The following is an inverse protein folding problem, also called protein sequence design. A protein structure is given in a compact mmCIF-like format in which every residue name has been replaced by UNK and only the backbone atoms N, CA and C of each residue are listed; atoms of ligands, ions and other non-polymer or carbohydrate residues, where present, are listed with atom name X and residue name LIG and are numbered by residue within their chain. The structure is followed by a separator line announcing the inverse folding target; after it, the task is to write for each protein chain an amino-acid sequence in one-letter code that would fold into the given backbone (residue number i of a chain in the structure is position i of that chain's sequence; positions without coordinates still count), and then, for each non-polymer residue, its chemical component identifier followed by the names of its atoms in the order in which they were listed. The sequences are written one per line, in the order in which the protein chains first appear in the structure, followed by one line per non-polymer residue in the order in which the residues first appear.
data_IF_950755842469
#
_entry.id   IF_950755842469
#
_cell.length_a   1.000
_cell.length_b   1.000
_cell.length_c   1.000
_cell.angle_alpha   90.00
_cell.angle_beta   90.00
_cell.angle_gamma   90.00
#
_symmetry.space_group_name_H-M   'P 1'
#
loop_
_entity.id
_entity.type
_entity.pdbx_description
1 polymer ?
#
# COMPACT_ATOMS: atom_id res chain seq x y z
N UNK A 1 33.19 21.90 13.99
CA UNK A 1 32.37 22.20 15.15
C UNK A 1 30.53 20.92 14.20
N UNK A 2 30.76 20.11 13.81
CA UNK A 2 30.22 19.18 12.91
C UNK A 2 28.61 19.79 12.85
N UNK A 3 28.09 20.05 11.86
CA UNK A 3 26.46 20.83 11.79
C UNK A 3 25.64 19.89 11.62
N UNK A 4 26.27 18.17 11.42
CA UNK A 4 25.24 17.41 11.49
C UNK A 4 24.70 16.49 12.63
N UNK A 5 25.49 17.23 13.59
CA UNK A 5 24.58 16.32 15.33
C UNK A 5 23.94 17.20 15.54
N UNK A 6 23.09 18.59 15.25
CA UNK A 6 21.88 19.35 15.59
C UNK A 6 20.89 19.31 15.17
N UNK A 7 20.20 18.09 14.60
CA UNK A 7 19.23 17.70 14.04
C UNK A 7 18.21 17.28 15.75
N UNK A 8 17.36 17.79 16.23
CA UNK A 8 17.52 17.10 17.46
C UNK A 8 16.70 16.07 17.53
N UNK A 9 16.84 15.00 18.39
CA UNK A 9 16.67 13.60 18.74
C UNK A 9 14.94 13.42 18.64
N UNK A 10 14.58 14.46 19.23
CA UNK A 10 13.16 14.29 20.09
C UNK A 10 12.18 13.77 19.19
N UNK A 11 11.43 12.63 19.52
CA UNK A 11 10.66 11.59 18.81
C UNK A 11 9.58 12.18 18.26
N UNK A 12 8.85 12.68 17.00
CA UNK A 12 8.06 13.01 16.61
C UNK A 12 6.35 11.90 17.11
N UNK A 13 5.62 12.68 17.96
CA UNK A 13 4.29 11.47 17.63
C UNK A 13 3.14 12.43 16.74
N UNK A 14 2.23 11.46 16.77
CA UNK A 14 1.13 11.64 15.58
C UNK A 14 -0.25 12.46 16.64
N UNK A 15 0.18 13.33 15.93
CA UNK A 15 -1.44 14.69 16.59
C UNK A 15 -2.11 14.58 15.36
N UNK A 16 -3.41 14.86 16.45
CA UNK A 16 -4.44 14.80 15.23
C UNK A 16 -4.15 15.71 14.44
N UNK A 17 -4.74 15.71 12.97
CA UNK A 17 -4.73 16.11 11.80
C UNK A 17 -5.72 17.75 12.21
N UNK A 18 -4.91 18.74 12.86
CA UNK A 18 -5.23 20.20 12.66
C UNK A 18 -5.47 20.92 10.68
N UNK A 19 -6.48 20.57 10.52
CA UNK A 19 -6.67 21.03 9.08
C UNK A 19 -6.02 22.66 8.63
N UNK A 20 -5.96 23.41 9.69
CA UNK A 20 -6.44 24.94 10.18
C UNK A 20 -5.16 24.89 10.85
N UNK A 21 -3.62 24.19 11.04
CA UNK A 21 -2.36 24.46 11.53
C UNK A 21 -1.88 25.68 11.23
N UNK A 22 -1.88 25.50 9.83
CA UNK A 22 -0.89 26.46 9.06
C UNK A 22 -2.29 27.63 7.86
N UNK A 23 -3.33 27.99 8.35
CA UNK A 23 -4.13 28.61 7.65
C UNK A 23 -3.77 30.15 7.43
N UNK A 24 -3.32 30.44 6.12
CA UNK A 24 -3.28 32.30 5.46
C UNK A 24 -1.76 32.05 6.00
N UNK A 25 -0.78 30.76 6.10
CA UNK A 25 0.61 30.83 5.63
C UNK A 25 0.89 31.18 4.54
N UNK A 26 2.21 32.41 4.35
CA UNK A 26 2.74 32.36 3.20
C UNK A 26 3.97 31.50 3.36
N UNK A 27 4.08 30.29 2.14
CA UNK A 27 4.87 29.64 2.16
C UNK A 27 6.44 30.35 0.77
N UNK A 28 5.89 31.66 0.83
CA UNK A 28 7.14 31.83 -0.56
C UNK A 28 8.47 32.01 0.08
N UNK A 29 8.87 32.73 1.23
CA UNK A 29 10.06 32.28 1.97
C UNK A 29 10.50 31.05 1.85
N UNK A 30 9.76 29.70 2.17
CA UNK A 30 10.11 28.43 2.43
C UNK A 30 10.82 28.17 0.91
N UNK A 31 9.55 28.63 -0.10
CA UNK A 31 10.04 28.19 -1.37
C UNK A 31 10.98 28.75 -2.14
N UNK A 32 11.37 30.05 -1.75
CA UNK A 32 12.59 30.98 -2.34
C UNK A 32 13.76 30.04 -1.63
N UNK A 33 13.78 29.65 -0.20
CA UNK A 33 14.73 29.06 0.11
C UNK A 33 15.47 27.42 -0.76
N UNK A 34 14.20 26.79 -0.42
CA UNK A 34 14.30 25.43 -1.26
C UNK A 34 14.73 25.87 -2.85
N UNK A 35 14.49 26.85 -3.72
CA UNK A 35 14.59 27.36 -4.84
C UNK A 35 16.03 27.33 -5.09
N UNK A 36 16.61 28.54 -3.69
CA UNK A 36 18.56 28.96 -3.71
C UNK A 36 19.16 27.16 -3.16
N UNK A 37 18.28 26.09 -2.47
CA UNK A 37 18.89 25.52 -2.25
C UNK A 37 19.54 24.48 -3.20
N UNK A 38 18.68 24.03 -4.18
CA UNK A 38 18.29 23.61 -5.37
C UNK A 38 19.58 23.76 -6.13
N UNK A 39 19.75 25.39 -6.39
CA UNK A 39 20.99 26.25 -7.31
C UNK A 39 22.15 26.28 -6.95
N UNK A 40 22.37 25.62 -5.24
CA UNK A 40 23.84 25.69 -4.63
C UNK A 40 23.54 24.23 -4.59
N UNK A 41 22.67 23.19 -4.65
CA UNK A 41 23.38 21.64 -4.38
C UNK A 41 24.87 21.02 -4.44
N UNK A 42 25.35 21.80 -6.09
CA UNK A 42 26.27 21.40 -6.41
C UNK A 42 27.60 21.89 -5.99
N UNK A 43 27.75 23.26 -5.27
CA UNK A 43 29.05 23.79 -4.62
C UNK A 43 28.76 23.54 -3.22
N UNK A 44 28.01 23.53 -2.15
CA UNK A 44 27.36 23.05 -1.05
C UNK A 44 28.64 21.86 -0.39
N UNK A 45 29.20 21.86 0.80
CA UNK A 45 30.16 21.30 0.93
C UNK A 45 29.32 19.42 1.23
N UNK A 46 30.15 18.58 1.08
CA UNK A 46 29.20 17.25 1.47
C UNK A 46 28.56 16.93 2.60
N UNK A 47 28.90 17.41 3.59
CA UNK A 47 28.02 17.22 5.26
C UNK A 47 26.59 17.76 5.27
N UNK A 48 27.24 19.52 4.04
CA UNK A 48 26.26 20.45 3.95
C UNK A 48 24.69 19.78 3.15
N UNK A 49 25.22 19.13 2.13
CA UNK A 49 24.64 18.04 1.29
C UNK A 49 24.03 17.19 2.33
N UNK A 50 24.57 16.41 2.93
CA UNK A 50 23.91 15.41 3.80
C UNK A 50 22.96 15.87 4.85
N UNK A 51 23.13 16.74 5.50
CA UNK A 51 22.48 17.55 6.45
C UNK A 51 20.90 17.89 5.89
N UNK A 52 20.89 18.55 4.54
CA UNK A 52 19.99 19.25 4.08
C UNK A 52 19.27 18.32 3.83
N UNK A 53 19.81 17.59 3.11
CA UNK A 53 19.15 15.92 2.38
C UNK A 53 17.90 15.40 3.42
N UNK A 54 18.70 14.92 4.62
CA UNK A 54 17.59 14.05 6.19
C UNK A 54 16.76 15.73 6.26
N UNK A 55 17.25 16.34 6.58
CA UNK A 55 16.15 17.54 7.33
C UNK A 55 14.85 17.92 5.82
N UNK A 56 14.99 17.44 4.82
CA UNK A 56 14.38 17.64 3.49
C UNK A 56 12.91 16.36 3.94
N UNK A 57 14.15 15.16 4.35
CA UNK A 57 13.46 14.00 4.45
C UNK A 57 12.28 14.16 5.74
N UNK A 58 12.95 14.37 6.56
CA UNK A 58 12.00 14.77 8.07
C UNK A 58 11.21 15.91 7.95
N UNK A 59 11.65 16.83 6.54
CA UNK A 59 10.62 18.27 6.74
C UNK A 59 8.91 17.10 5.52
N UNK A 60 9.57 16.24 4.82
CA UNK A 60 8.95 15.82 3.84
C UNK A 60 7.28 14.70 4.52
N UNK A 61 7.43 14.17 6.35
CA UNK A 61 6.91 13.43 7.17
C UNK A 61 5.09 15.06 7.23
N UNK A 62 5.14 15.86 7.46
CA UNK A 62 4.43 17.01 7.55
C UNK A 62 3.70 17.31 6.37
N UNK A 63 2.53 16.94 6.46
CA UNK A 63 1.11 16.42 5.90
C UNK A 63 0.59 17.51 4.93
N UNK A 64 0.28 18.07 6.02
CA UNK A 64 0.20 19.77 5.96
C UNK A 64 0.85 20.66 5.33
N UNK A 65 2.44 20.86 5.34
CA UNK A 65 3.24 21.22 4.65
C UNK A 65 3.03 20.64 3.33
N UNK A 66 3.36 19.73 2.86
CA UNK A 66 3.08 18.72 1.60
C UNK A 66 1.85 18.79 0.94
N UNK A 67 0.82 19.18 1.52
CA UNK A 67 -0.45 19.62 0.78
C UNK A 67 -0.51 20.58 -0.20
N UNK A 68 0.47 22.17 0.08
CA UNK A 68 0.51 22.69 -0.52
C UNK A 68 1.37 22.13 -1.87
N UNK A 69 0.54 22.32 -2.94
CA UNK A 69 1.60 21.56 -4.45
C UNK A 69 2.55 22.18 -4.71
N UNK A 70 2.94 23.91 -4.69
CA UNK A 70 3.81 24.51 -5.34
C UNK A 70 5.13 24.58 -4.36
N UNK A 71 4.86 24.12 -3.01
CA UNK A 71 5.58 23.95 -1.93
C UNK A 71 6.37 22.44 -2.29
N UNK A 72 5.39 21.47 -2.33
CA UNK A 72 5.85 20.57 -2.57
C UNK A 72 6.93 20.32 -4.26
N UNK A 73 6.01 20.57 -5.29
CA UNK A 73 6.95 20.22 -6.34
C UNK A 73 8.59 21.31 -6.30
N UNK A 74 8.50 22.44 -5.45
CA UNK A 74 9.86 23.02 -5.38
C UNK A 74 10.84 21.92 -3.88
N UNK A 75 10.05 21.71 -2.88
CA UNK A 75 10.74 20.47 -2.34
C UNK A 75 11.42 19.55 -2.90
N UNK A 76 10.28 18.66 -3.72
CA UNK A 76 11.19 17.45 -4.56
C UNK A 76 12.37 17.73 -5.28
N UNK A 77 12.05 19.05 -5.99
CA UNK A 77 13.27 19.30 -6.90
C UNK A 77 14.38 19.90 -6.01
N UNK A 78 14.46 20.40 -5.14
CA UNK A 78 15.85 20.52 -4.18
C UNK A 78 16.47 19.43 -3.77
N UNK A 79 15.14 18.44 -3.06
CA UNK A 79 15.78 17.54 -3.00
C UNK A 79 16.17 16.22 -3.88
N UNK A 80 15.48 16.26 -5.05
CA UNK A 80 16.62 15.72 -6.22
C UNK A 80 17.86 16.06 -6.47
N UNK A 81 18.31 17.16 -6.61
CA UNK A 81 19.40 18.23 -6.75
C UNK A 81 20.03 18.03 -5.61
N UNK A 82 19.88 17.96 -4.41
CA UNK A 82 20.54 17.30 -3.35
C UNK A 82 20.94 16.43 -3.53
N UNK A 83 20.44 15.19 -3.30
CA UNK A 83 20.45 13.62 -3.70
C UNK A 83 21.67 13.42 -4.95
N UNK A 84 21.23 13.82 -5.74
CA UNK A 84 22.44 13.87 -6.85
C UNK A 84 23.83 14.75 -6.35
N UNK A 85 24.17 15.61 -5.78
CA UNK A 85 25.13 16.26 -5.09
C UNK A 85 26.16 15.59 -4.51
N UNK A 86 25.46 14.10 -3.70
CA UNK A 86 25.92 13.17 -3.28
C UNK A 86 27.11 12.43 -3.41
N UNK A 87 28.57 12.40 -3.77
CA UNK A 87 29.43 11.49 -4.02
C UNK A 87 29.34 10.24 -3.57
N UNK A 88 29.11 9.63 -4.81
CA UNK A 88 28.85 7.88 -4.74
C UNK A 88 29.80 6.77 -3.86
N UNK A 89 31.13 7.77 -3.52
CA UNK A 89 32.13 7.12 -2.29
C UNK A 89 30.88 7.25 -1.33
N UNK A 90 30.53 7.83 -0.60
CA UNK A 90 29.91 8.44 0.57
C UNK A 90 28.44 7.92 0.45
N UNK A 91 27.97 7.41 -0.60
CA UNK A 91 26.74 6.85 -0.58
C UNK A 91 25.76 5.53 0.22
N UNK A 92 26.88 4.73 0.45
CA UNK A 92 26.21 3.61 1.12
C UNK A 92 26.36 4.22 2.79
N UNK A 93 26.91 4.69 3.24
CA UNK A 93 27.40 5.55 4.41
C UNK A 93 26.41 6.47 4.82
N UNK A 94 25.84 7.36 3.76
CA UNK A 94 24.82 8.43 3.70
C UNK A 94 23.24 7.79 3.77
N UNK A 95 23.15 6.42 3.10
CA UNK A 95 21.79 5.92 2.78
C UNK A 95 21.95 5.32 4.44
N UNK A 96 22.33 4.67 5.27
CA UNK A 96 22.05 3.93 5.93
C UNK A 96 22.10 5.38 6.78
N UNK A 97 22.81 6.44 7.16
CA UNK A 97 22.83 7.56 7.85
C UNK A 97 21.45 8.22 7.82
N UNK A 98 20.83 8.67 6.45
CA UNK A 98 19.20 8.65 6.25
C UNK A 98 18.23 8.22 6.92
N UNK A 99 18.58 6.76 6.44
CA UNK A 99 17.50 5.66 7.10
C UNK A 99 17.29 5.68 8.77
N UNK A 100 18.56 6.12 9.39
CA UNK A 100 19.05 5.86 11.15
C UNK A 100 17.93 7.15 11.26
N UNK A 101 18.10 8.22 10.68
CA UNK A 101 17.69 9.46 10.81
C UNK A 101 15.87 9.65 11.12
N UNK A 102 15.70 8.83 10.04
CA UNK A 102 13.93 8.74 9.38
C UNK A 102 13.47 7.83 10.79
N UNK A 103 13.89 6.84 11.10
CA UNK A 103 13.86 5.78 12.09
C UNK A 103 14.12 6.86 13.38
N UNK A 104 14.74 7.10 13.77
CA UNK A 104 15.09 8.08 15.22
C UNK A 104 13.92 8.81 15.25
N UNK A 105 13.49 9.95 13.86
CA UNK A 105 12.55 10.73 14.10
C UNK A 105 11.13 10.57 13.98
N UNK A 106 10.90 9.23 13.55
CA UNK A 106 9.79 8.95 13.33
C UNK A 106 9.35 7.28 14.26
N UNK A 107 8.08 7.14 14.97
CA UNK A 107 7.90 6.07 15.40
C UNK A 107 6.90 5.10 14.66
N UNK A 108 6.13 5.73 13.47
CA UNK A 108 5.11 4.75 12.81
C UNK A 108 5.50 4.95 11.31
N UNK A 109 5.26 3.36 10.30
CA UNK A 109 5.64 3.23 9.29
C UNK A 109 5.25 4.60 8.12
N UNK A 110 3.97 4.91 9.07
CA UNK A 110 2.83 6.18 8.08
C UNK A 110 3.87 6.96 8.03
N UNK A 111 4.65 7.43 8.82
CA UNK A 111 5.64 8.85 9.27
C UNK A 111 6.63 8.74 8.37
N UNK A 112 7.48 7.52 8.33
CA UNK A 112 8.76 7.47 7.46
C UNK A 112 7.94 6.66 6.06
N UNK A 113 7.32 6.28 5.81
CA UNK A 113 6.39 6.27 4.23
C UNK A 113 6.55 7.85 3.83
N UNK A 114 5.59 8.59 4.70
CA UNK A 114 5.08 10.35 3.77
C UNK A 114 6.60 10.78 3.53
N UNK A 115 7.80 10.94 4.46
CA UNK A 115 9.19 11.22 4.05
C UNK A 115 9.59 10.82 2.53
N UNK A 116 9.42 9.08 2.49
CA UNK A 116 10.02 8.49 1.51
C UNK A 116 9.14 8.70 0.31
N UNK A 117 8.05 8.81 0.28
CA UNK A 117 6.97 9.47 -1.07
C UNK A 117 7.23 10.53 -1.08
N UNK A 118 8.19 11.40 -0.99
CA UNK A 118 8.29 12.83 -1.54
C UNK A 118 10.18 12.77 -2.11
N UNK A 119 10.20 11.40 -2.03
CA UNK A 119 11.52 11.21 -2.82
C UNK A 119 11.28 10.90 -4.75
N UNK A 120 11.41 11.94 -5.59
CA UNK A 120 10.79 11.56 -6.88
C UNK A 120 11.80 10.25 -7.44
N UNK A 121 11.50 9.46 -8.00
CA UNK A 121 12.50 7.98 -8.69
C UNK A 121 13.02 8.76 -10.23
N UNK A 122 13.00 10.08 -10.24
CA UNK A 122 13.57 10.79 -11.16
C UNK A 122 14.73 10.42 -12.19
N UNK A 123 15.94 10.34 -10.74
CA UNK A 123 17.24 9.90 -11.73
C UNK A 123 17.83 8.13 -10.81
N UNK A 124 18.63 8.03 -10.98
CA UNK A 124 18.95 6.48 -10.49
C UNK A 124 19.64 6.53 -8.89
N UNK A 125 19.98 7.44 -8.45
CA UNK A 125 20.03 7.60 -7.18
C UNK A 125 19.30 8.12 -6.80
N UNK A 126 18.75 8.74 -6.80
CA UNK A 126 16.82 8.94 -6.07
C UNK A 126 15.98 7.78 -6.18
N UNK A 127 15.74 6.93 -6.87
CA UNK A 127 15.71 5.58 -7.09
C UNK A 127 15.78 4.94 -6.21
N UNK A 128 17.59 4.58 -5.94
CA UNK A 128 17.64 3.72 -5.32
C UNK A 128 18.00 4.11 -3.92
N UNK A 129 17.87 5.23 -3.55
CA UNK A 129 17.90 5.98 -2.20
C UNK A 129 16.20 5.75 -1.62
N UNK A 130 15.66 6.10 -2.58
CA UNK A 130 13.80 5.34 -2.27
C UNK A 130 13.96 4.15 -1.93
N UNK A 131 14.76 3.24 -2.25
CA UNK A 131 14.31 2.03 -2.97
C UNK A 131 15.22 1.06 -1.08
N UNK A 132 16.30 1.83 -0.71
CA UNK A 132 16.87 1.62 0.15
C UNK A 132 16.38 1.91 1.54
N UNK A 133 16.34 3.23 1.03
CA UNK A 133 15.09 3.53 2.55
C UNK A 133 13.76 2.42 3.25
N UNK A 134 12.86 2.13 1.77
CA UNK A 134 11.94 1.46 1.67
C UNK A 134 12.05 0.19 2.19
N UNK A 135 12.99 -0.52 1.58
CA UNK A 135 13.35 -1.94 2.01
C UNK A 135 13.95 -1.58 3.26
N UNK A 136 14.78 -0.59 4.16
CA UNK A 136 15.50 -0.36 5.33
C UNK A 136 13.82 -0.62 6.80
N UNK A 137 12.93 0.53 6.13
CA UNK A 137 11.64 0.92 7.07
C UNK A 137 11.02 -0.61 6.92
N UNK A 138 10.58 -1.85 5.68
CA UNK A 138 9.55 -2.64 5.76
C UNK A 138 10.57 -3.51 6.54
N UNK A 139 11.77 -4.17 6.33
CA UNK A 139 12.36 -5.43 6.90
C UNK A 139 12.75 -4.95 8.36
N UNK A 140 12.78 -3.88 8.49
CA UNK A 140 12.69 -2.87 9.59
C UNK A 140 13.78 -2.68 10.83
N UNK A 141 15.08 -2.59 9.76
CA UNK A 141 15.92 -2.77 10.10
C UNK A 141 16.99 -1.83 9.25
N UNK A 142 17.18 -0.48 10.06
CA UNK A 142 17.99 0.59 9.34
C UNK A 142 19.42 0.32 8.58
N UNK A 143 20.25 -0.57 9.10
CA UNK A 143 20.94 -0.79 8.73
C UNK A 143 21.29 -1.55 7.32
N UNK A 144 20.36 -2.05 6.81
CA UNK A 144 20.14 -2.60 5.75
C UNK A 144 19.86 -1.51 4.34
N UNK A 145 19.83 -0.27 5.13
CA UNK A 145 19.99 1.06 3.95
C UNK A 145 21.55 0.65 3.56
N UNK A 146 22.37 0.82 3.86
CA UNK A 146 23.38 0.90 3.50
C UNK A 146 24.07 -0.10 2.11
N UNK A 147 23.30 -1.12 1.92
CA UNK A 147 23.28 -2.31 1.11
C UNK A 147 22.42 -1.99 -0.09
N UNK A 148 22.72 -2.29 -1.42
CA UNK A 148 22.24 -1.79 -2.65
C UNK A 148 21.09 -2.78 -2.44
N UNK A 149 19.82 -2.28 -3.37
CA UNK A 149 18.91 -3.13 -3.15
C UNK A 149 18.76 -4.77 -3.79
N UNK A 150 19.14 -5.02 -4.71
CA UNK A 150 19.28 -5.93 -5.48
C UNK A 150 20.17 -6.92 -4.79
N UNK A 151 20.98 -6.81 -3.94
CA UNK A 151 22.17 -7.42 -3.04
C UNK A 151 21.35 -8.39 -1.99
N UNK A 152 20.56 -7.67 -1.43
CA UNK A 152 20.07 -8.45 -0.16
C UNK A 152 19.17 -9.54 -0.15
N UNK A 153 18.79 -10.27 -1.63
CA UNK A 153 17.97 -11.28 -0.86
C UNK A 153 16.24 -10.85 -0.75
N UNK A 154 16.08 -9.86 -0.98
CA UNK A 154 14.75 -9.21 -0.54
C UNK A 154 13.58 -9.88 -0.52
N UNK A 155 13.35 -10.93 -1.34
CA UNK A 155 12.13 -12.02 -1.47
C UNK A 155 11.80 -12.85 -0.53
N UNK A 156 12.92 -13.61 -0.13
CA UNK A 156 13.26 -14.65 1.04
C UNK A 156 12.97 -13.80 2.40
N UNK A 157 13.69 -12.79 2.34
CA UNK A 157 13.64 -11.96 3.38
C UNK A 157 11.65 -11.42 3.81
N UNK A 158 11.07 -10.28 2.54
CA UNK A 158 9.71 -10.35 2.38
C UNK A 158 8.48 -11.64 2.98
N UNK A 159 9.38 -12.82 2.80
CA UNK A 159 7.82 -13.65 2.19
C UNK A 159 8.55 -14.07 4.37
N UNK A 160 9.32 -13.78 4.76
CA UNK A 160 9.68 -14.57 6.35
C UNK A 160 8.87 -12.95 6.99
N UNK A 161 8.98 -11.79 6.74
CA UNK A 161 8.60 -10.92 7.70
C UNK A 161 6.94 -10.80 6.98
N UNK A 162 6.39 -11.42 6.20
CA UNK A 162 5.04 -11.40 5.88
C UNK A 162 3.83 -12.20 6.87
N UNK A 163 4.63 -13.04 7.51
CA UNK A 163 4.44 -14.04 8.35
C UNK A 163 4.60 -13.42 9.60
N UNK A 164 4.93 -12.01 9.93
CA UNK A 164 4.93 -11.08 11.26
C UNK A 164 3.46 -11.27 11.66
N UNK A 165 3.31 -10.79 12.71
CA UNK A 165 2.09 -10.75 13.78
C UNK A 165 1.71 -9.61 13.26
N UNK A 166 2.22 -8.43 12.76
CA UNK A 166 1.48 -7.22 12.36
C UNK A 166 0.97 -7.57 11.21
N UNK A 167 1.25 -8.42 10.28
CA UNK A 167 0.26 -8.98 8.93
C UNK A 167 -0.98 -9.48 9.15
N UNK A 168 -0.88 -9.78 10.67
CA UNK A 168 -2.42 -10.84 11.05
C UNK A 168 -3.44 -9.84 11.21
N UNK A 169 -4.36 -10.07 10.20
CA UNK A 169 -5.49 -9.53 10.17
C UNK A 169 -6.51 -9.66 11.79
N UNK A 170 -6.31 -8.67 12.98
CA UNK A 170 -6.89 -8.85 14.42
C UNK A 170 -7.88 -7.76 14.16
N UNK A 171 -8.94 -8.40 15.45
CA UNK A 171 -9.89 -7.22 15.57
C UNK A 171 -9.37 -5.69 15.59
N UNK A 172 -8.13 -5.21 16.37
CA UNK A 172 -7.91 -4.31 16.44
C UNK A 172 -6.45 -3.78 15.54
N UNK A 173 -6.48 -4.36 14.56
CA UNK A 173 -5.77 -3.70 13.32
C UNK A 173 -5.64 -2.43 12.89
N UNK A 174 -4.35 -1.51 13.11
CA UNK A 174 -4.18 -0.23 12.30
C UNK A 174 -4.37 -0.56 10.79
N UNK A 175 -5.48 0.02 10.16
CA UNK A 175 -5.02 -0.37 8.64
C UNK A 175 -4.65 0.83 7.63
N UNK A 176 -4.27 1.93 8.51
CA UNK A 176 -3.43 2.36 7.99
C UNK A 176 -1.73 2.54 7.84
N UNK A 177 -1.11 1.88 9.37
CA UNK A 177 -0.05 1.24 9.35
C UNK A 177 -0.04 -0.27 8.31
N UNK A 178 -0.78 -0.99 8.49
CA UNK A 178 -0.73 -1.97 7.05
C UNK A 178 -0.56 -1.60 6.21
N UNK A 179 -1.42 -0.59 5.30
CA UNK A 179 -1.01 0.49 4.50
C UNK A 179 0.25 0.48 4.24
N UNK A 180 0.64 1.45 5.15
CA UNK A 180 2.44 1.88 5.44
C UNK A 180 3.02 0.77 4.58
N UNK A 181 3.05 0.19 5.83
CA UNK A 181 3.73 -1.19 5.75
C UNK A 181 4.09 -2.01 4.05
N UNK A 182 3.02 -1.91 3.84
CA UNK A 182 2.42 -2.55 2.41
C UNK A 182 3.08 -1.94 1.02
N UNK A 183 2.97 -0.44 1.39
CA UNK A 183 3.43 0.68 0.37
C UNK A 183 4.80 1.00 0.00
N UNK A 184 5.28 0.66 1.23
CA UNK A 184 7.22 0.87 1.71
C UNK A 184 7.49 -0.48 1.14
N UNK A 185 6.87 -1.86 1.81
CA UNK A 185 7.24 -3.11 0.38
C UNK A 185 7.34 -2.69 -1.06
N UNK A 186 6.10 -2.46 -1.15
CA UNK A 186 5.81 -1.92 -2.80
C UNK A 186 7.14 -1.03 -3.65
N UNK A 187 7.50 -0.07 -2.94
CA UNK A 187 8.40 0.54 -3.47
C UNK A 187 9.80 -0.23 -3.02
N UNK A 188 9.75 -0.80 -2.31
CA UNK A 188 10.78 -1.57 -2.17
C UNK A 188 11.32 -2.71 -3.31
N UNK A 189 10.05 -3.25 -4.08
CA UNK A 189 10.03 -4.09 -5.00
C UNK A 189 10.44 -3.57 -5.92
N UNK A 190 10.43 -2.41 -6.24
CA UNK A 190 10.02 -1.34 -7.15
C UNK A 190 10.21 -2.23 -9.09
N UNK A 191 10.78 -2.17 -10.01
CA UNK A 191 10.96 -2.90 -11.30
C UNK A 191 10.89 -4.42 -10.90
N UNK A 192 11.76 -4.88 -10.06
CA UNK A 192 11.51 -6.79 -9.64
C UNK A 192 13.22 -6.40 -10.03
N UNK A 193 14.51 -5.88 -10.17
CA UNK A 193 15.85 -6.04 -10.48
C UNK A 193 16.14 -7.28 -9.72
N UNK A 194 15.41 -7.65 -8.91
CA UNK A 194 16.36 -9.23 -7.95
C UNK A 194 16.71 -10.26 -8.72
N UNK A 195 16.11 -10.40 -9.85
CA UNK A 195 16.55 -11.62 -11.01
C UNK A 195 18.47 -11.42 -11.58
N UNK A 196 19.23 -12.06 -11.19
CA UNK A 196 20.33 -11.35 -11.74
C UNK A 196 20.88 -12.01 -13.60
N UNK A 197 19.38 -12.51 -14.17
CA UNK A 197 19.28 -12.44 -15.20
C UNK A 197 20.16 -14.39 -15.47
N UNK A 198 20.08 -15.39 -14.34
CA UNK A 198 20.65 -16.59 -15.22
C UNK A 198 20.25 -16.79 -16.59
N UNK A 199 21.33 -17.36 -17.11
CA UNK A 199 20.75 -18.30 -18.13
C UNK A 199 20.25 -19.71 -18.49
N UNK A 200 20.07 -20.07 -17.05
CA UNK A 200 19.01 -21.11 -16.84
C UNK A 200 18.40 -20.81 -16.58
N UNK A 201 17.28 -21.83 -17.42
CA UNK A 201 15.61 -22.08 -17.51
C UNK A 201 14.87 -22.91 -15.88
N UNK A 202 15.62 -23.30 -15.10
CA UNK A 202 15.50 -23.81 -13.81
C UNK A 202 15.67 -22.87 -12.55
N UNK A 203 16.63 -21.51 -12.91
CA UNK A 203 16.70 -20.80 -11.77
C UNK A 203 15.72 -19.77 -12.24
N UNK A 204 15.15 -19.63 -13.20
CA UNK A 204 14.45 -18.48 -13.52
C UNK A 204 12.80 -19.17 -12.67
N UNK A 205 12.68 -20.23 -13.55
CA UNK A 205 11.44 -20.82 -12.63
C UNK A 205 11.57 -20.70 -11.31
N UNK A 206 12.56 -21.71 -9.98
CA UNK A 206 12.92 -21.15 -9.43
C UNK A 206 11.89 -19.45 -8.36
N UNK A 207 12.50 -19.10 -9.19
CA UNK A 207 12.21 -17.36 -8.76
C UNK A 207 11.02 -17.15 -8.77
N UNK A 208 10.76 -17.50 -10.11
CA UNK A 208 9.19 -16.89 -10.55
C UNK A 208 8.00 -18.01 -9.66
N UNK A 209 8.51 -19.01 -9.11
CA UNK A 209 7.80 -19.88 -7.85
C UNK A 209 8.14 -18.97 -6.76
N UNK A 210 9.24 -18.61 -6.20
CA UNK A 210 9.29 -17.44 -5.15
C UNK A 210 8.30 -16.51 -4.91
N UNK A 211 8.39 -15.80 -6.29
CA UNK A 211 7.20 -14.54 -6.29
C UNK A 211 6.01 -15.04 -6.26
N UNK A 212 5.47 -16.05 -6.85
CA UNK A 212 4.02 -16.49 -7.33
C UNK A 212 3.96 -16.84 -5.54
N UNK A 213 4.83 -17.60 -4.77
CA UNK A 213 4.55 -17.58 -3.33
C UNK A 213 4.20 -16.49 -2.23
N UNK A 214 5.02 -15.51 -2.51
CA UNK A 214 5.34 -14.18 -1.70
C UNK A 214 4.01 -13.30 -2.58
N UNK A 215 3.20 -13.46 -3.78
CA UNK A 215 1.66 -12.98 -4.41
C UNK A 215 0.59 -13.90 -3.35
N UNK A 216 0.95 -15.12 -3.18
CA UNK A 216 0.18 -16.02 -2.47
C UNK A 216 -0.41 -15.26 -1.03
N UNK A 217 0.69 -15.50 -0.39
CA UNK A 217 0.77 -14.96 0.98
C UNK A 217 0.04 -13.65 1.15
N UNK A 218 0.36 -12.15 0.31
CA UNK A 218 -0.21 -11.20 -0.14
C UNK A 218 -1.76 -11.38 -0.21
N UNK A 219 -2.43 -12.52 -0.82
CA UNK A 219 -3.47 -12.23 -1.42
C UNK A 219 -4.38 -13.27 0.05
N UNK A 220 -3.45 -13.92 0.84
CA UNK A 220 -4.22 -14.57 2.32
C UNK A 220 -4.50 -13.15 2.90
N UNK A 221 -3.58 -12.16 3.31
CA UNK A 221 -3.70 -11.03 4.24
C UNK A 221 -4.83 -10.17 3.04
N UNK A 222 -4.97 -10.00 1.82
CA UNK A 222 -6.32 -9.33 1.08
C UNK A 222 -7.43 -9.86 1.61
N UNK A 223 -7.35 -10.83 1.12
CA UNK A 223 -8.97 -12.14 1.66
C UNK A 223 -9.39 -11.98 3.19
N UNK A 224 -8.49 -11.83 3.91
CA UNK A 224 -8.78 -11.37 5.30
C UNK A 224 -9.29 -10.38 5.96
N UNK A 225 -9.17 -9.13 4.92
CA UNK A 225 -9.77 -7.92 5.22
C UNK A 225 -11.19 -7.97 4.80
N UNK A 226 -12.39 -7.43 5.72
CA UNK A 226 -12.99 -7.22 5.43
C UNK A 226 -14.00 -5.52 5.35
N UNK A 227 -13.82 -5.47 4.19
CA UNK A 227 -14.46 -3.94 3.83
C UNK A 227 -15.45 -3.71 3.69
N UNK A 228 -16.80 -4.55 3.56
CA UNK A 228 -18.04 -4.27 3.55
C UNK A 228 -18.73 -3.14 4.27
N UNK A 229 -19.04 -1.87 3.36
CA UNK A 229 -19.42 -1.51 3.58
C UNK A 229 -18.93 0.95 3.55
N UNK A 230 -19.33 1.62 2.89
CA UNK A 230 -18.79 2.19 2.72
C UNK A 230 -18.09 3.65 3.88
N UNK A 231 -18.50 3.20 5.20
CA UNK A 231 -17.46 3.56 6.24
C UNK A 231 -15.86 3.01 6.72
N UNK A 232 -15.49 2.46 5.85
CA UNK A 232 -14.14 1.28 6.21
C UNK A 232 -13.53 1.78 5.20
N UNK A 233 -13.07 2.89 5.27
CA UNK A 233 -12.24 3.86 3.99
C UNK A 233 -10.62 3.01 3.80
N UNK A 234 -9.80 3.02 5.53
CA UNK A 234 -8.64 2.47 5.42
C UNK A 234 -8.53 0.94 5.09
N UNK A 235 -9.46 0.65 5.35
CA UNK A 235 -9.65 -1.05 5.46
C UNK A 235 -9.67 -1.35 3.36
N UNK A 236 -10.22 -0.43 2.43
CA UNK A 236 -10.30 -0.47 0.88
C UNK A 236 -9.14 0.39 0.54
N UNK A 237 -8.14 1.19 1.25
CA UNK A 237 -7.54 1.57 0.53
C UNK A 237 -6.08 0.58 0.92
N UNK A 238 -6.07 -0.19 2.24
CA UNK A 238 -4.95 -1.48 2.56
C UNK A 238 -5.02 -2.94 1.62
N UNK A 239 -6.31 -2.66 1.39
CA UNK A 239 -6.86 -4.26 0.07
C UNK A 239 -5.56 -3.36 -1.25
N UNK A 240 -6.20 -2.15 -1.78
CA UNK A 240 -6.02 -1.54 -2.74
C UNK A 240 -4.31 -1.64 -2.12
N UNK A 241 -3.77 -1.24 -1.78
CA UNK A 241 -2.26 -1.45 -1.72
C UNK A 241 -2.00 -2.57 -1.72
N UNK A 242 -2.22 -3.61 -1.18
CA UNK A 242 -2.02 -4.97 -1.46
C UNK A 242 -1.90 -5.59 -2.81
N UNK A 243 -3.24 -5.09 -3.19
CA UNK A 243 -3.72 -5.56 -4.68
C UNK A 243 -2.75 -4.68 -5.50
N UNK A 244 -2.24 -3.55 -5.46
CA UNK A 244 -1.19 -3.41 -6.14
C UNK A 244 -0.02 -3.81 -6.20
N UNK A 245 0.58 -4.22 -4.95
CA UNK A 245 1.48 -5.57 -4.77
C UNK A 245 1.91 -6.17 -5.40
N UNK A 246 0.21 -7.03 -5.56
CA UNK A 246 0.46 -8.64 -6.00
C UNK A 246 0.20 -8.43 -7.57
N UNK A 247 0.04 -7.14 -8.26
CA UNK A 247 -0.14 -7.06 -9.24
C UNK A 247 0.96 -6.76 -9.84
N UNK A 248 1.83 -5.84 -9.30
CA UNK A 248 3.51 -6.13 -9.43
C UNK A 248 4.45 -6.98 -9.63
N UNK A 249 4.08 -8.39 -8.33
CA UNK A 249 4.91 -9.33 -8.30
C UNK A 249 4.32 -10.10 -9.44
N UNK A 250 3.02 -9.75 -10.22
CA UNK A 250 2.64 -10.88 -10.95
C UNK A 250 3.50 -10.36 -12.52
N UNK A 251 2.93 -9.12 -12.58
CA UNK A 251 3.28 -8.72 -13.42
C UNK A 251 4.82 -7.70 -13.83
N UNK A 252 4.84 -7.48 -13.38
CA UNK A 252 6.49 -6.89 -13.51
C UNK A 252 7.79 -7.51 -12.79
N UNK A 253 7.74 -7.86 -11.27
CA UNK A 253 8.96 -9.03 -10.96
C UNK A 253 9.19 -9.76 -11.39
N UNK A 254 7.65 -10.94 -11.76
CA UNK A 254 7.86 -12.27 -12.53
C UNK A 254 9.12 -11.92 -13.48
N UNK A 255 9.51 -13.08 -14.02
CA UNK A 255 10.85 -12.86 -15.05
C UNK A 255 9.83 -13.50 -16.26
N UNK A 256 8.65 -13.85 -16.41
CA UNK A 256 7.73 -14.34 -17.32
C UNK A 256 6.50 -13.62 -17.02
N UNK A 257 5.71 -13.54 -17.98
CA UNK A 257 4.45 -13.16 -17.68
C UNK A 257 3.41 -14.77 -16.81
N UNK A 258 2.42 -14.56 -16.15
CA UNK A 258 1.69 -15.76 -15.80
C UNK A 258 0.88 -16.18 -17.43
N UNK A 259 1.31 -17.64 -17.56
CA UNK A 259 0.76 -18.45 -18.88
C UNK A 259 -0.97 -17.94 -18.97
N UNK A 260 -1.19 -17.77 -20.12
CA UNK A 260 -2.21 -17.07 -20.85
C UNK A 260 -3.27 -18.39 -20.14
N UNK A 261 -4.24 -18.40 -19.61
CA UNK A 261 -5.27 -19.55 -19.47
C UNK A 261 -6.42 -19.09 -20.95
N UNK A 262 -5.96 -20.21 -21.76
CA UNK A 262 -6.54 -19.90 -23.14
C UNK A 262 -8.40 -20.10 -22.79
N UNK A 263 -9.10 -18.87 -23.45
CA UNK A 263 -10.33 -18.67 -23.07
C UNK A 263 -10.81 -19.67 -23.85
N UNK A 264 -10.14 -19.77 -24.91
CA UNK A 264 -11.19 -21.04 -26.09
C UNK A 264 -10.65 -22.74 -25.68
N UNK A 265 -9.68 -22.83 -24.92
CA UNK A 265 -9.45 -24.40 -24.97
C UNK A 265 -10.60 -25.42 -24.38
N UNK A 266 -11.10 -26.03 -25.52
CA UNK A 266 -12.27 -26.94 -25.46
C UNK A 266 -12.00 -27.69 -23.91
N UNK A 267 -13.59 -27.65 -23.27
CA UNK A 267 -13.57 -28.37 -21.88
C UNK A 267 -12.97 -29.45 -22.09
N UNK A 268 -12.27 -30.45 -22.97
CA UNK A 268 -11.63 -31.77 -22.97
C UNK A 268 -10.18 -31.74 -22.96
N UNK A 269 -9.35 -30.72 -23.18
CA UNK A 269 -8.16 -30.72 -23.04
C UNK A 269 -7.46 -29.81 -21.60
N UNK A 270 -8.67 -29.45 -20.95
CA UNK A 270 -8.40 -28.90 -19.72
C UNK A 270 -7.91 -30.28 -18.61
N UNK A 271 -6.43 -30.45 -18.44
CA UNK A 271 -6.25 -30.99 -17.29
C UNK A 271 -6.72 -30.37 -15.81
N UNK A 272 -8.14 -30.23 -15.46
CA UNK A 272 -8.78 -29.95 -14.59
C UNK A 272 -8.56 -30.34 -13.58
N UNK A 273 -7.43 -30.40 -12.89
CA UNK A 273 -7.07 -30.87 -11.12
C UNK A 273 -8.00 -30.21 -10.74
N UNK A 274 -9.57 -30.72 -11.03
CA UNK A 274 -10.44 -30.25 -10.12
C UNK A 274 -10.18 -30.67 -8.70
N UNK A 275 -9.53 -29.51 -7.98
CA UNK A 275 -9.35 -29.93 -6.24
C UNK A 275 -10.86 -30.49 -5.94
N UNK A 276 -10.21 -31.29 -4.98
CA UNK A 276 -11.78 -32.04 -4.14
C UNK A 276 -12.62 -31.00 -3.14
N UNK A 277 -11.91 -29.74 -3.24
CA UNK A 277 -13.10 -28.44 -2.79
C UNK A 277 -14.05 -28.27 -4.06
N UNK A 278 -13.15 -27.91 -5.10
CA UNK A 278 -14.68 -27.83 -6.34
C UNK A 278 -15.63 -29.18 -6.53
N UNK A 279 -15.25 -30.27 -5.87
CA UNK A 279 -16.13 -31.74 -6.34
C UNK A 279 -16.82 -31.33 -5.01
N UNK A 280 -16.53 -31.37 -3.68
CA UNK A 280 -17.10 -31.06 -2.66
C UNK A 280 -18.60 -30.19 -2.95
N UNK A 281 -18.06 -29.00 -3.32
CA UNK A 281 -19.19 -27.65 -3.68
C UNK A 281 -20.22 -28.40 -4.92
N UNK A 282 -19.73 -28.38 -5.92
CA UNK A 282 -20.71 -28.84 -6.57
C UNK A 282 -21.93 -30.42 -5.94
N UNK A 283 -21.10 -31.45 -5.61
CA UNK A 283 -22.04 -32.36 -4.34
C UNK A 283 -23.22 -31.44 -3.78
N UNK A 284 -22.34 -30.54 -3.05
CA UNK A 284 -23.66 -29.52 -2.30
C UNK A 284 -24.43 -28.91 -2.44
N UNK A 285 -24.15 -28.71 -3.57
CA UNK A 285 -25.56 -27.61 -4.58
C UNK A 285 -26.10 -28.52 -4.97
N UNK A 286 -25.89 -29.61 -5.80
CA UNK A 286 -26.44 -30.61 -6.44
C UNK A 286 -27.88 -31.30 -5.29
N UNK A 287 -27.22 -31.47 -4.02
CA UNK A 287 -27.94 -32.33 -2.95
C UNK A 287 -28.61 -31.09 -2.46
N UNK A 288 -28.17 -29.77 -2.32
CA UNK A 288 -29.61 -29.01 -2.15
C UNK A 288 -30.52 -28.57 -2.84
N UNK A 289 -30.20 -29.24 -4.41
CA UNK A 289 -31.38 -29.02 -5.47
C UNK A 289 -31.85 -30.33 -5.19
N UNK A 290 -31.87 -31.08 -5.06
CA UNK A 290 -32.65 -32.67 -5.05
C UNK A 290 -33.55 -33.05 -3.68
N UNK A 291 -33.64 -32.05 -2.56
CA UNK A 291 -34.72 -31.99 -1.86
C UNK A 291 -36.03 -31.74 -1.99
N UNK A 292 -36.85 -32.21 -2.02
CA UNK A 292 -38.38 -31.99 -2.04
C UNK A 292 -38.76 -31.30 -0.98
N UNK A 293 -39.39 -30.19 -1.56
CA UNK A 293 -40.24 -29.39 -0.11
C UNK A 293 -41.20 -30.17 0.90
N UNK A 294 -40.88 -29.61 2.05
CA UNK A 294 -41.46 -29.90 3.40
C UNK A 294 -43.16 -30.55 3.14
N UNK A 295 -43.70 -31.69 3.45
CA UNK A 295 -44.69 -31.39 3.11
C UNK A 295 -45.02 -30.91 4.78
N UNK A 296 -45.43 -29.72 5.25
CA UNK A 296 -45.96 -29.67 6.34
C UNK A 296 -46.38 -27.90 6.59
N UNK A 297 -47.02 -27.56 5.31
CA UNK A 297 -47.65 -26.45 5.14
C UNK A 297 -49.11 -26.02 4.87
N UNK A 298 -49.54 -27.46 4.52
CA UNK A 298 -51.51 -27.37 4.08
C UNK A 298 -52.09 -27.85 5.42
N UNK A 299 -51.62 -27.65 6.71
CA UNK A 299 -52.78 -27.70 7.85
C UNK A 299 -53.01 -26.71 8.60
N UNK A 300 -52.55 -25.67 8.19
CA UNK A 300 -52.76 -24.12 8.38
C UNK A 300 -53.76 -22.88 7.97
N UNK A 301 -53.99 -23.16 6.68
CA UNK A 301 -55.20 -22.60 5.86
C UNK A 301 -56.55 -23.00 6.34
N UNK A 302 -56.97 -24.29 6.75
CA UNK A 302 -58.61 -24.87 6.73
C UNK A 302 -58.90 -24.47 8.38
N UNK A 303 -58.25 -24.27 8.96
CA UNK A 303 -58.11 -23.28 10.78
C UNK A 303 -58.47 -21.86 10.11
N UNK A 304 -57.81 -21.08 9.36
CA UNK A 304 -58.50 -19.96 9.22
C UNK A 304 -59.33 -19.50 8.09
N UNK A 305 -60.41 -20.61 7.80
CA UNK A 305 -61.61 -19.88 7.28
C UNK A 305 -62.84 -20.00 7.96
N UNK A 306 -62.95 -20.73 9.64
CA UNK A 306 -63.94 -20.36 10.13
C UNK A 306 -64.44 -18.89 10.97
N UNK A 307 -63.65 -18.04 10.78
CA UNK A 307 -63.68 -16.99 11.83
C UNK A 307 -63.87 -15.75 11.16
N UNK A 308 -64.43 -15.50 10.19
CA UNK A 308 -64.78 -13.78 10.31
C UNK A 308 -66.27 -13.72 9.46
N UNK A 309 -67.20 -14.13 10.04
CA UNK A 309 -68.56 -13.34 9.59
C UNK A 309 -68.65 -11.86 10.31
N UNK A 310 -69.22 -11.08 9.17
CA UNK A 310 -70.33 -9.84 9.59
C UNK A 310 -68.99 -8.42 9.70
N UNK A 311 -69.34 -7.47 9.25
CA UNK A 311 -69.50 -6.40 9.01
C UNK A 311 -68.66 -5.02 8.58
N UNK A 312 -68.97 -4.98 7.46
CA UNK A 312 -69.31 -3.28 6.74
C UNK A 312 -68.54 -2.29 7.19
N UNK A 313 -67.95 -1.51 5.64
CA UNK A 313 -68.16 -0.16 4.74
C UNK A 313 -66.97 0.55 5.56
N UNK A 314 -66.95 1.68 4.41
CA UNK A 314 -65.84 2.86 4.15
C UNK A 314 -65.00 3.36 4.65
N UNK A 315 -63.89 3.69 3.54
CA UNK A 315 -64.61 4.37 2.16
C UNK A 315 -62.90 5.49 2.03
N UNK A 316 -63.06 6.11 1.44
CA UNK A 316 -62.74 7.18 0.61
C UNK A 316 -60.86 7.07 -0.15
N UNK A 317 -60.49 7.29 -1.10
CA UNK A 317 -59.16 7.60 -1.94
C UNK A 317 -58.49 8.81 -1.32
N UNK A 318 -56.98 8.44 -1.68
CA UNK A 318 -56.41 10.00 -2.14
C UNK A 318 -55.05 9.60 -2.55
N UNK A 319 -54.96 9.96 -3.64
CA UNK A 319 -54.01 10.63 -4.10
C UNK A 319 -51.99 10.58 -4.10
N UNK A 320 -51.54 10.17 -5.01
CA UNK A 320 -50.40 10.34 -5.68
C UNK A 320 -49.62 11.57 -5.98
N UNK A 321 -48.83 12.47 -5.12
CA UNK A 321 -47.85 13.38 -5.85
C UNK A 321 -46.65 13.12 -5.48
N UNK A 322 -45.66 13.49 -6.83
CA UNK A 322 -44.54 13.58 -6.79
C UNK A 322 -43.68 14.96 -7.06
N UNK A 323 -42.70 15.25 -6.12
CA UNK A 323 -42.31 16.44 -6.82
C UNK A 323 -41.24 16.47 -7.37
N UNK A 324 -40.92 17.09 -8.19
CA UNK A 324 -39.06 17.36 -9.17
C UNK A 324 -39.26 18.45 -8.88
N UNK A 325 -37.51 19.34 -8.28
CA UNK A 325 -37.49 20.82 -8.07
C UNK A 325 -36.18 21.21 -8.64
N UNK A 326 -36.49 21.52 -9.81
CA UNK A 326 -35.36 22.74 -11.05
C UNK A 326 -35.46 23.95 -9.59
N UNK A 327 -33.72 24.23 -9.35
CA UNK A 327 -33.29 25.73 -9.59
C UNK A 327 -33.63 27.00 -9.55
N UNK A 328 -33.11 27.88 -8.43
CA UNK A 328 -32.48 29.38 -8.91
C UNK A 328 -31.22 29.43 -8.37
#
# INVERSE_FOLDING_TARGET
MDAADDIDDEKVHLVQEDRNAYAGRDWSGLRTYLNWLQRVAGNLRPESVKYAVVTLLRMAADRTLMSAIETRIVHQTALTSLVEAIDGTDWDDFCQHACASLWTAFDTSSLRLASIQQIVPTTRKSRELRRRLALACFLGDPTLARQHPDDQGFIPEAMHRLKGDEFHIKRKTDYVELRAQIQLFDIALDDGSFYPGSTSYDAAAAFDAEVDHLAQQLKTIWGSINDSGAAYLSRTEAKNSIDCAQKRLTYAVRTKPPPKRNIFELPEQRKEVATETQKAFMNKFISALKKPPRPDVLKDEERRRSTAGSDDASGAEDSFMTAVGELS
#
